data_IF_510010807243
#
_entry.id   IF_510010807243
#
_cell.length_a   1.000
_cell.length_b   1.000
_cell.length_c   1.000
_cell.angle_alpha   90.00
_cell.angle_beta   90.00
_cell.angle_gamma   90.00
#
_symmetry.space_group_name_H-M   'P 1'
#
loop_
_entity.id
_entity.type
_entity.pdbx_description
1 polymer ?
#
# COMPACT_ATOMS: atom_id res chain seq x y z
N UNK A 1 0.18 -4.83 24.15
CA UNK A 1 1.58 -4.36 23.40
C UNK A 1 0.70 -3.98 22.14
N UNK A 2 2.03 -2.94 21.45
CA UNK A 2 1.50 -2.43 19.82
C UNK A 2 2.17 -3.90 19.31
N UNK A 3 1.20 -3.79 17.74
CA UNK A 3 2.12 -4.94 16.84
C UNK A 3 0.61 -5.29 15.93
N UNK A 4 0.99 -6.38 15.33
CA UNK A 4 -0.25 -6.82 14.66
C UNK A 4 -1.62 -7.48 15.28
N UNK A 5 -1.37 -8.42 16.75
CA UNK A 5 -2.20 -8.66 17.21
C UNK A 5 -3.42 -7.73 17.93
N UNK A 6 -2.71 -6.30 18.27
CA UNK A 6 -3.22 -5.02 18.32
C UNK A 6 -4.20 -4.84 17.13
N UNK A 7 -3.77 -4.64 15.91
CA UNK A 7 -4.54 -4.64 14.97
C UNK A 7 -5.58 -5.12 14.50
N UNK A 8 -5.05 -6.55 14.89
CA UNK A 8 -5.87 -7.79 14.57
C UNK A 8 -7.42 -7.91 15.35
N UNK A 9 -7.03 -7.49 16.69
CA UNK A 9 -8.14 -6.90 17.55
C UNK A 9 -9.01 -5.92 17.29
N UNK A 10 -8.56 -4.81 17.34
CA UNK A 10 -9.38 -3.43 16.38
C UNK A 10 -10.05 -4.35 15.24
N UNK A 11 -10.01 -4.76 14.08
CA UNK A 11 -10.00 -4.90 12.96
C UNK A 11 -11.45 -5.70 12.94
N UNK A 12 -11.05 -6.74 14.22
CA UNK A 12 -12.31 -7.63 14.34
C UNK A 12 -13.58 -7.04 14.95
N UNK A 13 -12.86 -6.00 15.73
CA UNK A 13 -14.00 -4.90 16.80
C UNK A 13 -14.35 -3.92 15.91
N UNK A 14 -14.31 -3.81 14.41
CA UNK A 14 -14.39 -2.80 13.46
C UNK A 14 -15.08 -3.21 12.54
N UNK A 15 -14.97 -4.54 12.54
CA UNK A 15 -15.59 -5.24 11.29
C UNK A 15 -17.14 -4.98 11.23
N UNK A 16 -17.83 -5.30 11.79
CA UNK A 16 -19.27 -4.62 12.20
C UNK A 16 -20.38 -3.89 11.08
N UNK A 17 -19.10 -2.65 11.72
CA UNK A 17 -19.15 -1.10 11.73
C UNK A 17 -18.71 -0.88 10.17
N UNK A 18 -17.92 -1.36 9.01
CA UNK A 18 -17.18 -0.74 8.46
C UNK A 18 -17.40 -1.96 7.26
N UNK A 19 -17.59 -1.40 5.98
CA UNK A 19 -17.88 -1.70 4.76
C UNK A 19 -16.15 -2.40 4.07
N UNK A 20 -15.12 -2.09 4.72
CA UNK A 20 -13.83 -2.14 4.62
C UNK A 20 -13.00 -2.14 5.28
N UNK A 21 -11.40 -2.88 6.11
CA UNK A 21 -10.86 -2.65 6.81
C UNK A 21 -9.59 -2.55 6.24
N UNK A 22 -8.89 -1.63 6.97
CA UNK A 22 -7.30 -1.61 6.26
C UNK A 22 -6.37 -1.42 7.88
N UNK A 23 -5.30 -2.17 7.32
CA UNK A 23 -4.27 -1.96 9.11
C UNK A 23 -3.14 -1.54 8.27
N UNK A 24 -2.73 -0.45 8.88
CA UNK A 24 -1.37 0.04 8.72
C UNK A 24 -0.21 -0.65 8.80
N UNK A 25 0.46 -0.69 7.17
CA UNK A 25 1.79 -0.93 7.42
C UNK A 25 3.61 -0.46 7.54
N UNK A 26 4.15 -0.51 8.30
CA UNK A 26 5.70 -0.53 8.11
C UNK A 26 6.15 -0.60 6.86
N UNK A 27 6.37 -1.47 6.40
CA UNK A 27 6.78 -2.35 5.47
C UNK A 27 5.97 -2.94 4.22
N UNK A 28 6.11 -2.99 2.89
CA UNK A 28 5.45 -4.43 1.93
C UNK A 28 5.53 -5.44 2.49
N UNK A 29 4.66 -6.25 3.28
CA UNK A 29 5.14 -7.70 3.81
C UNK A 29 3.69 -8.34 3.34
N UNK A 30 3.31 -9.37 2.66
CA UNK A 30 2.74 -10.33 2.33
C UNK A 30 2.68 -10.78 2.77
N UNK A 31 3.13 -11.68 3.89
CA UNK A 31 3.30 -12.43 5.11
C UNK A 31 2.87 -11.61 6.27
N UNK A 32 2.76 -10.46 6.72
CA UNK A 32 2.14 -9.59 7.65
C UNK A 32 0.46 -9.46 7.01
N UNK A 33 0.32 -9.24 5.54
CA UNK A 33 -0.75 -9.00 5.25
C UNK A 33 -1.57 -10.02 4.98
N UNK A 34 -1.15 -11.41 4.63
CA UNK A 34 -1.62 -12.80 4.90
C UNK A 34 -2.24 -12.89 6.07
N UNK A 35 -1.39 -13.15 7.49
CA UNK A 35 -1.86 -13.08 8.99
C UNK A 35 -2.65 -12.59 9.45
N UNK A 36 -2.93 -11.20 9.36
CA UNK A 36 -4.20 -10.28 9.09
C UNK A 36 -5.70 -10.63 8.17
N UNK A 37 -5.22 -10.65 7.30
CA UNK A 37 -6.40 -11.02 6.25
C UNK A 37 -7.28 -12.49 6.57
N UNK A 38 -6.12 -13.38 7.29
CA UNK A 38 -6.71 -15.09 7.63
C UNK A 38 -7.60 -14.63 9.55
N UNK A 39 -6.54 -13.92 9.97
CA UNK A 39 -7.63 -13.25 11.20
C UNK A 39 -8.71 -12.73 11.26
N UNK A 40 -9.35 -11.74 10.13
CA UNK A 40 -10.44 -10.96 10.00
C UNK A 40 -11.21 -12.13 9.57
N UNK A 41 -10.75 -12.80 8.13
CA UNK A 41 -11.50 -13.73 7.52
C UNK A 41 -12.09 -14.85 8.32
N UNK A 42 -11.49 -14.85 9.40
CA UNK A 42 -12.37 -16.63 9.92
C UNK A 42 -12.92 -16.25 10.95
N UNK A 43 -13.52 -14.86 11.56
CA UNK A 43 -14.62 -14.57 11.50
C UNK A 43 -15.64 -14.13 11.25
N UNK A 44 -15.09 -13.12 10.35
CA UNK A 44 -16.02 -12.45 8.87
C UNK A 44 -15.53 -12.60 7.69
N UNK A 45 -15.95 -13.90 7.20
CA UNK A 45 -15.67 -14.33 5.54
C UNK A 45 -15.65 -13.68 4.58
N UNK A 46 -16.74 -12.86 4.66
CA UNK A 46 -16.77 -11.84 3.49
C UNK A 46 -16.48 -10.37 3.46
N UNK A 47 -15.64 -10.19 4.73
CA UNK A 47 -15.40 -9.17 5.08
C UNK A 47 -14.27 -8.28 3.98
N UNK A 48 -14.47 -7.64 2.92
CA UNK A 48 -13.96 -6.62 2.48
C UNK A 48 -12.50 -5.73 3.06
N UNK A 49 -11.43 -6.37 2.48
CA UNK A 49 -10.11 -5.25 3.07
C UNK A 49 -9.72 -4.32 2.47
N UNK A 50 -9.01 -3.62 2.48
CA UNK A 50 -7.87 -2.45 1.99
C UNK A 50 -6.51 -2.21 2.11
N UNK A 51 -5.53 -2.22 1.29
CA UNK A 51 -4.27 -1.92 1.29
C UNK A 51 -3.84 -0.64 0.83
N UNK A 52 -3.11 -0.11 1.35
CA UNK A 52 -2.27 1.07 0.83
C UNK A 52 -0.55 0.52 0.60
N UNK A 53 -0.27 0.47 -0.88
CA UNK A 53 0.91 0.39 -1.51
C UNK A 53 1.47 1.44 -1.25
N UNK A 54 2.39 1.93 0.11
CA UNK A 54 2.50 3.21 0.29
C UNK A 54 3.71 2.99 -0.61
N UNK A 55 4.06 4.87 -1.35
CA UNK A 55 5.28 5.23 -1.66
C UNK A 55 6.64 5.57 -0.32
N UNK A 56 5.50 5.77 0.62
CA UNK A 56 7.01 5.61 1.33
C UNK A 56 8.03 4.47 2.33
N UNK A 57 7.38 3.35 1.05
CA UNK A 57 8.09 2.16 1.68
C UNK A 57 9.16 2.08 0.05
N UNK A 58 10.85 1.90 0.55
CA UNK A 58 11.43 1.36 -0.74
C UNK A 58 11.33 0.01 -1.00
N UNK A 59 10.46 0.09 -1.77
CA UNK A 59 10.41 -1.28 -2.70
C UNK A 59 11.18 -2.41 -3.30
N UNK A 60 12.31 -1.48 -3.77
CA UNK A 60 13.12 -2.50 -4.28
C UNK A 60 14.12 -2.79 -3.34
N UNK A 61 14.29 -2.22 -2.53
CA UNK A 61 15.25 -2.21 -0.85
C UNK A 61 14.75 -3.68 -0.24
N UNK A 62 13.32 -3.67 -0.38
CA UNK A 62 12.91 -4.67 0.37
C UNK A 62 12.05 -5.95 -0.20
N UNK A 63 11.61 -6.14 -1.39
CA UNK A 63 11.58 -6.90 -2.66
C UNK A 63 12.03 -7.10 -3.91
N UNK A 64 11.80 -8.43 -4.44
CA UNK A 64 12.84 -8.82 -5.76
C UNK A 64 11.36 -8.42 -6.56
N UNK A 65 12.32 -8.05 -7.86
CA UNK A 65 11.74 -7.16 -9.20
C UNK A 65 10.23 -8.49 -9.19
N UNK A 66 9.99 -9.18 -9.23
CA UNK A 66 8.88 -10.88 -9.25
C UNK A 66 7.62 -10.75 -8.26
N UNK A 67 8.28 -9.80 -7.20
CA UNK A 67 7.46 -10.11 -5.80
C UNK A 67 6.98 -8.27 -6.35
N UNK A 68 7.57 -7.45 -6.40
CA UNK A 68 7.13 -6.14 -6.55
C UNK A 68 5.64 -6.58 -7.48
N UNK A 69 5.95 -7.13 -8.66
CA UNK A 69 5.22 -7.22 -9.76
C UNK A 69 4.06 -7.93 -9.93
N UNK A 70 3.65 -9.12 -8.75
CA UNK A 70 2.57 -9.98 -8.31
C UNK A 70 2.14 -9.28 -7.12
N UNK A 71 2.81 -8.47 -6.29
CA UNK A 71 2.25 -7.88 -5.01
C UNK A 71 0.69 -7.72 -4.81
N UNK A 72 0.00 -7.01 -5.70
CA UNK A 72 -1.24 -6.23 -5.89
C UNK A 72 -2.18 -7.74 -6.04
N UNK A 73 -1.71 -8.38 -6.52
CA UNK A 73 -2.30 -9.41 -7.43
C UNK A 73 -2.16 -10.65 -5.85
N UNK A 74 -1.50 -10.95 -5.15
CA UNK A 74 -1.60 -12.04 -4.22
C UNK A 74 -2.38 -11.09 -3.07
N UNK A 75 -2.19 -9.81 -2.70
CA UNK A 75 -2.94 -9.15 -1.94
C UNK A 75 -4.63 -9.86 -2.31
N UNK A 76 -5.66 -9.25 -3.41
CA UNK A 76 -6.16 -9.20 -4.10
C UNK A 76 -6.84 -10.53 -3.67
N UNK A 77 -5.90 -11.57 -3.90
CA UNK A 77 -6.31 -13.21 -3.78
C UNK A 77 -6.53 -13.47 -2.37
N UNK A 78 -5.89 -12.44 -1.74
CA UNK A 78 -6.26 -12.59 0.14
C UNK A 78 -7.40 -11.80 0.91
N UNK A 79 -8.10 -10.79 -0.53
CA UNK A 79 -9.46 -10.44 0.19
C UNK A 79 -9.11 -8.71 -0.38
N UNK A 80 -7.91 -8.45 -0.16
CA UNK A 80 -7.97 -6.69 -0.51
C UNK A 80 -8.33 -6.32 -1.84
N UNK A 81 -9.67 -6.14 -1.72
CA UNK A 81 -10.25 -5.86 -2.97
C UNK A 81 -10.09 -4.16 -3.31
N UNK A 82 -9.90 -3.24 -2.48
CA UNK A 82 -9.50 -1.82 -2.82
C UNK A 82 -7.80 -1.69 -2.41
N UNK A 83 -7.42 -1.36 -3.54
CA UNK A 83 -5.49 -0.87 -3.27
C UNK A 83 -5.35 0.40 -4.01
N UNK A 84 -4.70 1.08 -3.13
CA UNK A 84 -4.08 2.94 -3.49
C UNK A 84 -2.59 2.74 -3.22
N UNK A 85 -1.93 3.59 -3.92
CA UNK A 85 -1.13 4.43 -3.81
C UNK A 85 -1.23 6.16 -3.29
N UNK A 86 -1.19 6.28 -1.76
CA UNK A 86 -1.35 7.50 -1.46
C UNK A 86 -1.03 8.64 -1.91
N UNK A 87 0.86 8.67 -2.45
CA UNK A 87 1.25 9.79 -2.70
C UNK A 87 1.77 9.91 -3.94
N UNK A 88 0.88 8.81 -4.93
CA UNK A 88 1.66 8.88 -6.44
C UNK A 88 1.39 10.39 -6.88
N UNK A 89 0.68 10.60 -6.81
CA UNK A 89 0.01 12.36 -7.94
C UNK A 89 0.99 13.09 -7.72
N UNK A 90 1.30 13.22 -6.17
CA UNK A 90 2.47 13.95 -5.21
C UNK A 90 3.63 13.97 -5.78
N UNK A 91 4.08 12.86 -5.86
CA UNK A 91 5.64 12.57 -6.59
C UNK A 91 5.70 12.60 -8.09
N UNK A 92 4.78 11.80 -8.89
CA UNK A 92 4.28 11.88 -10.23
C UNK A 92 4.72 13.30 -10.39
N UNK A 93 3.88 14.36 -10.31
CA UNK A 93 4.48 16.16 -10.61
C UNK A 93 5.67 16.51 -9.75
N UNK A 94 5.87 16.40 -8.64
CA UNK A 94 6.85 17.27 -8.11
C UNK A 94 8.12 16.35 -8.92
N UNK A 95 8.22 15.68 -9.44
CA UNK A 95 9.73 15.11 -9.98
C UNK A 95 9.65 15.51 -11.41
N UNK A 96 8.36 15.38 -11.91
CA UNK A 96 8.23 16.13 -13.26
C UNK A 96 8.77 17.26 -12.99
N UNK A 97 7.73 18.25 -12.57
CA UNK A 97 8.54 19.92 -12.18
C UNK A 97 9.24 20.11 -11.66
N UNK A 98 10.06 19.35 -10.63
CA UNK A 98 11.71 19.30 -10.72
C UNK A 98 12.50 19.03 -12.15
N UNK A 99 12.40 18.11 -12.78
CA UNK A 99 13.59 17.76 -13.92
C UNK A 99 13.50 19.33 -14.93
N UNK A 100 11.78 19.55 -15.02
CA UNK A 100 11.32 20.70 -16.20
C UNK A 100 12.25 21.81 -15.55
N UNK A 101 12.10 22.03 -14.28
CA UNK A 101 12.48 23.59 -13.62
C UNK A 101 14.18 23.23 -13.73
N UNK A 102 14.81 22.17 -13.34
CA UNK A 102 16.87 21.98 -13.18
C UNK A 102 16.78 21.97 -14.54
N UNK A 103 16.11 21.51 -15.83
CA UNK A 103 16.90 21.42 -17.01
C UNK A 103 16.39 23.11 -17.82
N UNK A 104 15.32 24.02 -17.81
CA UNK A 104 14.95 24.83 -18.02
C UNK A 104 15.70 25.72 -18.14
N UNK A 105 16.27 25.95 -16.38
CA UNK A 105 17.31 26.46 -15.80
C UNK A 105 18.77 26.42 -16.51
N UNK A 106 18.98 25.45 -17.20
CA UNK A 106 20.30 24.93 -17.87
C UNK A 106 20.03 25.44 -19.27
N UNK A 107 19.09 25.19 -20.37
CA UNK A 107 19.07 25.02 -21.28
C UNK A 107 17.82 25.75 -22.12
N UNK A 108 17.06 26.39 -21.62
CA UNK A 108 16.15 26.83 -21.56
C UNK A 108 15.00 26.79 -22.77
N UNK A 109 14.59 27.03 -23.35
CA UNK A 109 12.94 26.98 -24.12
C UNK A 109 13.59 25.48 -24.71
N UNK A 110 14.28 24.50 -24.62
CA UNK A 110 15.17 23.55 -25.77
C UNK A 110 14.62 22.15 -24.54
N UNK A 111 14.46 22.49 -23.10
CA UNK A 111 14.03 21.65 -21.97
C UNK A 111 12.89 21.45 -21.72
N UNK A 112 11.53 22.02 -22.24
CA UNK A 112 10.05 22.04 -22.50
C UNK A 112 9.94 21.33 -23.56
#
# INVERSE_FOLDING_TARGET
RAGLDQAIARGLAYAPYADLIWCETAKPDLAEARRFAEAIKKEYPDQLLSYNCSPSFNWKKNLDDATIAKFQRELSAMGYKHQFITLAGIHNMWHSMFNLAHDYARNDMTAY
#
